data_IF_537815970687
#
_entry.id   IF_537815970687
#
_cell.length_a   1.000
_cell.length_b   1.000
_cell.length_c   1.000
_cell.angle_alpha   90.00
_cell.angle_beta   90.00
_cell.angle_gamma   90.00
#
_symmetry.space_group_name_H-M   'P 1'
#
loop_
_entity.id
_entity.type
_entity.pdbx_description
1 polymer ?
#
# COMPACT_ATOMS: atom_id res chain seq x y z
N UNK A 1 -10.29 40.28 -24.86
CA UNK A 1 -10.22 39.02 -25.96
C UNK A 1 -9.35 38.04 -25.60
N UNK A 2 -8.02 37.96 -24.96
CA UNK A 2 -7.10 37.48 -24.07
C UNK A 2 -7.50 36.53 -22.75
N UNK A 3 -8.53 37.23 -22.16
CA UNK A 3 -8.69 36.25 -21.03
C UNK A 3 -10.15 35.56 -21.16
N UNK A 4 -10.97 35.34 -22.44
CA UNK A 4 -12.23 34.95 -23.02
C UNK A 4 -11.00 33.68 -23.72
N UNK A 5 -10.35 33.96 -24.43
CA UNK A 5 -9.00 33.05 -25.04
C UNK A 5 -8.43 32.09 -23.75
N UNK A 6 -8.18 32.55 -23.23
CA UNK A 6 -7.62 31.81 -21.87
C UNK A 6 -8.53 30.72 -20.94
N UNK A 7 -9.83 30.98 -20.82
CA UNK A 7 -11.01 30.02 -20.31
C UNK A 7 -11.45 29.56 -20.94
N UNK A 8 -11.44 29.67 -22.64
CA UNK A 8 -11.70 28.61 -23.72
C UNK A 8 -10.64 27.35 -23.39
N UNK A 9 -9.37 27.71 -23.35
CA UNK A 9 -8.23 27.34 -23.57
C UNK A 9 -8.41 26.10 -22.38
N UNK A 10 -8.52 26.44 -21.45
CA UNK A 10 -8.75 25.94 -19.92
C UNK A 10 -9.68 24.65 -19.67
N UNK A 11 -10.68 25.20 -20.23
CA UNK A 11 -11.55 24.13 -20.74
C UNK A 11 -11.71 23.25 -21.30
N UNK A 12 -11.38 23.21 -22.83
CA UNK A 12 -10.62 22.64 -23.57
C UNK A 12 -9.85 22.08 -22.85
N UNK A 13 -8.55 21.87 -22.05
CA UNK A 13 -7.80 21.09 -21.64
C UNK A 13 -8.18 20.43 -20.03
N UNK A 14 -9.10 20.86 -19.55
CA UNK A 14 -10.02 20.01 -18.39
C UNK A 14 -11.30 19.03 -19.26
N UNK A 15 -11.48 19.32 -20.35
CA UNK A 15 -12.76 18.36 -20.93
C UNK A 15 -11.73 17.13 -21.90
N UNK A 16 -10.58 17.72 -21.85
CA UNK A 16 -9.95 16.36 -22.60
C UNK A 16 -9.42 15.88 -21.48
N UNK A 17 -8.99 16.17 -19.85
CA UNK A 17 -8.32 15.83 -18.94
C UNK A 17 -9.44 14.42 -18.67
N UNK A 18 -10.74 15.03 -18.49
CA UNK A 18 -11.88 14.20 -18.17
C UNK A 18 -12.23 12.80 -18.69
N UNK A 19 -12.30 13.11 -20.47
CA UNK A 19 -12.61 12.14 -21.86
C UNK A 19 -11.29 10.77 -21.14
N UNK A 20 -9.88 11.49 -21.26
CA UNK A 20 -8.66 10.65 -20.70
C UNK A 20 -8.89 9.75 -19.43
N UNK A 21 -9.40 10.43 -18.67
CA UNK A 21 -9.41 9.48 -17.28
C UNK A 21 -11.08 8.71 -17.69
N UNK A 22 -11.67 9.13 -17.80
CA UNK A 22 -13.16 7.99 -18.09
C UNK A 22 -12.63 7.00 -19.19
N UNK A 23 -11.67 7.51 -20.19
CA UNK A 23 -10.69 6.75 -21.31
C UNK A 23 -10.18 5.42 -20.39
N UNK A 24 -9.55 5.44 -19.37
CA UNK A 24 -8.69 5.00 -18.27
C UNK A 24 -9.67 4.28 -17.44
N UNK A 25 -10.83 4.89 -17.02
CA UNK A 25 -11.78 3.97 -16.33
C UNK A 25 -12.23 2.38 -16.70
N UNK A 26 -12.96 3.18 -18.30
CA UNK A 26 -13.51 2.34 -18.69
C UNK A 26 -12.48 1.41 -19.20
N UNK A 27 -11.17 1.75 -19.75
CA UNK A 27 -10.67 0.35 -20.11
C UNK A 27 -10.22 -0.22 -18.56
N UNK A 28 -10.34 0.17 -17.61
CA UNK A 28 -9.46 -0.94 -16.43
C UNK A 28 -10.91 -1.31 -16.11
N UNK A 29 -11.94 -0.76 -16.09
CA UNK A 29 -12.99 -1.56 -15.92
C UNK A 29 -13.33 -2.63 -16.69
N UNK A 30 -13.04 -2.85 -18.17
CA UNK A 30 -13.29 -4.27 -18.99
C UNK A 30 -11.86 -5.03 -18.84
N UNK A 31 -10.88 -4.62 -18.65
CA UNK A 31 -9.54 -5.71 -18.35
C UNK A 31 -9.63 -6.38 -17.45
N UNK A 32 -10.56 -6.03 -16.42
CA UNK A 32 -10.93 -6.73 -14.91
C UNK A 32 -11.92 -7.28 -15.29
N UNK A 33 -13.11 -7.29 -16.32
CA UNK A 33 -13.84 -8.30 -16.52
C UNK A 33 -13.30 -9.42 -18.04
N UNK A 34 -12.32 -9.23 -18.58
CA UNK A 34 -11.41 -10.39 -19.62
C UNK A 34 -10.43 -10.94 -18.78
N UNK A 35 -10.01 -10.40 -17.62
CA UNK A 35 -9.21 -11.33 -16.55
C UNK A 35 -9.88 -12.74 -16.06
N UNK A 36 -10.92 -13.02 -16.46
CA UNK A 36 -11.62 -14.16 -15.95
C UNK A 36 -12.29 -14.56 -16.86
N UNK A 37 -11.90 -15.17 -18.26
CA UNK A 37 -12.19 -16.42 -19.09
C UNK A 37 -10.98 -17.26 -19.55
N UNK A 38 -11.33 -17.96 -18.47
CA UNK A 38 -11.01 -19.58 -18.95
C UNK A 38 -12.22 -20.35 -19.11
N UNK A 39 -12.10 -21.52 -20.22
CA UNK A 39 -13.84 -21.86 -20.59
C UNK A 39 -14.22 -22.73 -19.35
N UNK A 40 -15.06 -22.79 -19.02
CA UNK A 40 -15.68 -23.79 -18.42
C UNK A 40 -17.46 -23.87 -18.60
N UNK A 41 -18.10 -24.74 -18.86
CA UNK A 41 -19.65 -24.39 -19.43
C UNK A 41 -20.53 -24.64 -18.33
N UNK A 42 -21.39 -23.66 -18.13
CA UNK A 42 -22.76 -24.10 -18.65
C UNK A 42 -23.85 -23.58 -18.60
N UNK A 43 -25.29 -23.51 -19.22
CA UNK A 43 -26.22 -22.44 -19.57
C UNK A 43 -26.68 -21.95 -18.55
N UNK A 44 -27.59 -20.41 -18.74
CA UNK A 44 -28.73 -20.39 -18.65
C UNK A 44 -29.20 -19.24 -17.45
N UNK A 45 -29.87 -18.23 -18.51
CA UNK A 45 -30.39 -16.76 -17.66
C UNK A 45 -31.81 -17.31 -17.16
N UNK A 46 -32.46 -16.35 -16.75
CA UNK A 46 -32.85 -15.25 -15.83
C UNK A 46 -34.05 -15.93 -14.84
N UNK A 47 -34.14 -15.98 -13.62
CA UNK A 47 -35.74 -16.05 -13.14
C UNK A 47 -34.76 -15.28 -11.58
N UNK A 48 -35.74 -14.76 -11.10
CA UNK A 48 -35.95 -13.77 -10.00
C UNK A 48 -36.34 -14.77 -8.94
N UNK A 49 -35.69 -14.96 -8.03
CA UNK A 49 -36.23 -15.59 -6.71
C UNK A 49 -36.18 -15.14 -5.20
N UNK A 50 -36.03 -13.98 -4.58
CA UNK A 50 -36.04 -13.85 -3.16
C UNK A 50 -35.34 -14.65 -2.26
N UNK A 51 -34.54 -15.72 -2.30
CA UNK A 51 -34.05 -16.45 -1.09
C UNK A 51 -32.82 -15.93 -0.49
N UNK A 52 -32.71 -15.49 0.68
CA UNK A 52 -31.44 -15.63 1.61
C UNK A 52 -31.07 -17.52 1.89
N UNK A 53 -30.36 -17.36 1.16
CA UNK A 53 -29.04 -18.73 2.01
C UNK A 53 -27.86 -18.76 1.65
N UNK A 54 -26.64 -18.85 2.17
CA UNK A 54 -25.06 -19.08 1.69
C UNK A 54 -24.29 -17.96 1.26
N UNK A 55 -23.37 -17.20 2.34
CA UNK A 55 -22.59 -16.78 2.20
C UNK A 55 -21.35 -17.44 2.37
N UNK A 56 -21.09 -17.89 0.89
CA UNK A 56 -19.76 -18.03 0.64
C UNK A 56 -19.09 -17.93 -0.27
N UNK A 57 -19.68 -17.53 -1.74
CA UNK A 57 -19.52 -16.61 -2.85
C UNK A 57 -18.71 -15.26 -2.41
N UNK A 58 -19.35 -14.52 -1.10
CA UNK A 58 -18.95 -12.54 -1.11
C UNK A 58 -17.68 -12.92 -0.10
N UNK A 59 -17.23 -14.28 0.34
CA UNK A 59 -15.51 -13.99 1.34
C UNK A 59 -15.07 -13.49 0.13
N UNK A 60 -14.78 -13.83 -0.81
CA UNK A 60 -14.10 -13.72 -1.87
C UNK A 60 -13.63 -12.36 -2.61
N UNK A 61 -14.98 -11.15 -2.87
CA UNK A 61 -15.16 -10.47 -3.43
C UNK A 61 -14.67 -9.39 -1.93
N UNK A 62 -14.98 -9.75 -0.95
CA UNK A 62 -14.71 -9.14 0.21
C UNK A 62 -13.22 -8.96 0.16
N UNK A 63 -12.26 -9.84 0.08
CA UNK A 63 -10.79 -9.95 0.05
C UNK A 63 -9.93 -9.05 -0.36
N UNK A 64 -10.69 -8.63 -2.33
CA UNK A 64 -10.06 -7.93 -2.77
C UNK A 64 -10.25 -6.45 -2.70
N UNK A 65 -11.43 -6.08 -1.73
CA UNK A 65 -11.68 -5.09 -1.37
C UNK A 65 -10.61 -4.30 -0.57
N UNK A 66 -10.39 -5.46 0.20
CA UNK A 66 -9.55 -5.36 2.10
C UNK A 66 -7.69 -5.24 1.47
N UNK A 67 -7.78 -5.95 0.40
CA UNK A 67 -6.40 -5.28 -0.32
C UNK A 67 -6.06 -4.03 -0.62
N UNK A 68 -7.02 -3.53 -1.14
CA UNK A 68 -7.16 -2.21 -2.04
C UNK A 68 -7.36 -1.12 -1.09
N UNK A 69 -7.79 -1.58 0.11
CA UNK A 69 -7.68 -0.58 1.74
C UNK A 69 -6.32 -0.28 2.34
N UNK A 70 -5.78 -1.76 2.16
CA UNK A 70 -4.61 -1.91 2.90
C UNK A 70 -3.67 -1.62 2.00
N UNK A 71 -4.02 -1.81 1.17
CA UNK A 71 -3.10 -1.31 0.26
C UNK A 71 -2.06 0.86 -0.03
N UNK A 72 -4.08 1.18 0.22
CA UNK A 72 -4.08 2.81 0.16
C UNK A 72 -3.43 3.10 1.77
N UNK A 73 -3.93 2.62 2.35
CA UNK A 73 -3.81 2.74 4.54
C UNK A 73 -1.59 2.67 4.15
N UNK A 74 -1.22 1.66 3.95
CA UNK A 74 -0.11 1.27 3.91
C UNK A 74 0.69 2.52 3.10
N UNK A 75 0.22 2.64 1.78
CA UNK A 75 0.64 3.43 0.81
C UNK A 75 0.94 4.93 1.54
N UNK A 76 -0.39 5.71 2.50
CA UNK A 76 -0.49 6.83 3.10
C UNK A 76 0.55 7.06 4.01
N UNK A 77 0.54 5.78 4.81
CA UNK A 77 1.09 5.60 5.95
C UNK A 77 2.73 5.84 5.80
N UNK A 78 3.65 5.49 4.57
CA UNK A 78 4.80 5.28 3.89
C UNK A 78 5.22 6.63 3.38
N UNK A 79 4.35 7.13 3.31
CA UNK A 79 4.51 8.66 2.83
C UNK A 79 4.31 9.54 3.57
N UNK A 80 3.86 9.42 4.67
CA UNK A 80 3.26 10.54 6.03
C UNK A 80 5.61 10.05 6.64
N UNK A 81 5.49 8.90 6.35
CA UNK A 81 6.81 8.90 7.08
C UNK A 81 8.09 8.96 6.76
N UNK A 82 8.04 9.07 5.21
CA UNK A 82 9.13 9.51 4.37
C UNK A 82 9.27 11.05 4.35
N UNK A 83 7.93 11.77 4.47
CA UNK A 83 8.08 13.04 4.84
C UNK A 83 8.70 13.20 5.96
N UNK A 84 8.50 12.74 7.02
CA UNK A 84 8.93 12.89 8.30
C UNK A 84 10.56 12.75 8.55
N UNK A 85 11.01 11.36 7.68
CA UNK A 85 12.69 11.43 7.79
C UNK A 85 13.50 12.59 7.00
N UNK A 86 12.69 13.31 5.56
CA UNK A 86 12.84 14.16 4.87
C UNK A 86 13.01 15.54 5.88
N UNK A 87 11.51 16.06 6.73
CA UNK A 87 12.23 17.07 7.06
C UNK A 87 13.21 17.24 8.29
N UNK A 88 13.22 15.80 8.90
CA UNK A 88 14.42 15.52 10.31
C UNK A 88 15.78 15.07 9.04
N UNK A 89 15.95 15.09 7.47
CA UNK A 89 17.43 15.32 6.86
C UNK A 89 17.74 14.07 6.34
N UNK A 90 16.78 12.95 6.72
CA UNK A 90 17.03 11.75 6.09
C UNK A 90 15.94 11.11 4.79
N UNK A 91 17.03 11.36 3.58
CA UNK A 91 16.41 10.96 2.25
C UNK A 91 16.48 9.02 1.90
N UNK A 92 15.44 8.86 2.27
CA UNK A 92 15.34 7.60 2.08
C UNK A 92 16.04 6.92 0.88
N UNK A 93 15.79 7.38 -0.51
CA UNK A 93 16.24 7.30 -1.62
C UNK A 93 17.90 7.26 -1.40
N UNK A 94 18.02 8.10 -0.98
CA UNK A 94 19.68 8.05 -0.55
C UNK A 94 20.50 7.58 0.38
N UNK A 95 19.72 6.89 1.02
CA UNK A 95 20.23 6.70 2.61
C UNK A 95 21.32 5.04 2.07
N UNK A 96 21.75 4.74 2.98
CA UNK A 96 22.98 3.48 3.11
C UNK A 96 21.62 2.48 2.93
N UNK A 97 21.76 0.96 2.40
CA UNK A 97 21.20 -0.37 2.22
C UNK A 97 20.71 -0.42 3.86
N UNK A 98 21.62 -0.37 4.38
CA UNK A 98 20.75 -0.82 6.09
C UNK A 98 19.53 0.21 6.43
N UNK A 99 19.67 1.15 6.11
CA UNK A 99 18.88 2.44 6.35
C UNK A 99 17.33 1.67 5.90
N UNK A 100 17.61 1.46 4.45
CA UNK A 100 16.72 1.36 3.65
C UNK A 100 15.76 -0.07 4.25
N UNK A 101 16.64 -1.18 4.59
CA UNK A 101 16.17 -2.66 5.06
C UNK A 101 15.52 -2.15 6.50
N UNK A 102 16.30 -1.07 7.14
CA UNK A 102 15.23 -0.72 8.58
C UNK A 102 14.09 -0.45 8.06
N UNK A 103 13.77 0.74 7.14
CA UNK A 103 12.63 1.16 6.71
C UNK A 103 11.59 -0.18 6.27
N UNK A 104 12.39 -0.96 5.81
CA UNK A 104 11.14 -1.93 5.24
C UNK A 104 10.96 -2.83 6.19
N UNK A 105 11.80 -2.88 7.08
CA UNK A 105 11.49 -3.81 8.77
C UNK A 105 10.16 -2.89 9.05
N UNK A 106 10.36 -1.80 9.74
CA UNK A 106 9.27 -0.71 9.98
C UNK A 106 7.95 -0.94 8.94
N UNK A 107 7.86 -1.27 8.27
CA UNK A 107 6.73 -0.76 7.05
C UNK A 107 5.73 -2.52 7.00
N UNK A 108 6.82 -3.26 6.99
CA UNK A 108 6.26 -4.20 7.15
C UNK A 108 5.93 -4.66 8.63
N UNK A 109 6.45 -4.08 9.96
CA UNK A 109 5.33 -4.32 10.83
C UNK A 109 4.18 -3.64 10.89
N UNK A 110 4.60 -2.14 10.15
CA UNK A 110 2.77 -1.76 10.09
C UNK A 110 1.88 -2.19 9.13
N UNK A 111 2.40 -3.07 8.15
CA UNK A 111 1.26 -4.05 7.05
C UNK A 111 0.68 -5.18 8.31
N UNK A 112 1.52 -5.47 9.12
CA UNK A 112 0.78 -6.14 9.87
C UNK A 112 -0.01 -6.24 10.81
N UNK A 113 -0.13 -4.76 11.47
CA UNK A 113 -0.84 -4.18 12.70
C UNK A 113 -1.65 -3.72 11.55
N UNK A 114 -2.58 -3.08 9.97
CA UNK A 114 -3.02 -2.88 9.63
C UNK A 114 -3.70 -4.10 9.13
N UNK A 115 -3.39 -4.76 9.01
CA UNK A 115 -3.94 -6.14 8.16
C UNK A 115 -4.26 -6.70 9.00
N UNK A 116 -5.74 -8.14 8.61
CA UNK A 116 -6.39 -9.06 9.30
C UNK A 116 -5.14 -9.87 10.10
N UNK A 117 -5.86 -10.36 11.14
CA UNK A 117 -5.25 -10.93 11.77
C UNK A 117 -4.05 -12.54 11.28
N UNK A 118 -5.02 -13.24 9.90
CA UNK A 118 -5.05 -14.31 9.37
C UNK A 118 -3.90 -13.93 8.35
N UNK A 119 -4.01 -12.82 8.12
CA UNK A 119 -2.97 -12.58 6.84
C UNK A 119 -1.62 -11.69 7.27
N UNK A 120 -1.70 -11.40 8.28
CA UNK A 120 0.13 -11.72 9.30
C UNK A 120 0.86 -12.84 8.41
N UNK A 121 2.30 -11.99 8.42
CA UNK A 121 3.28 -12.78 8.04
C UNK A 121 2.86 -13.47 6.31
N UNK A 122 1.96 -13.45 6.17
CA UNK A 122 2.01 -13.86 4.61
C UNK A 122 2.72 -13.17 3.61
N UNK A 123 2.64 -14.46 2.39
CA UNK A 123 3.44 -13.91 1.31
C UNK A 123 2.86 -12.39 0.70
N UNK A 124 1.80 -12.53 0.25
CA UNK A 124 1.09 -11.74 -0.14
C UNK A 124 0.92 -10.26 0.47
N UNK A 125 1.24 -9.74 2.21
CA UNK A 125 1.27 -9.23 2.43
C UNK A 125 2.85 -8.39 2.59
N UNK A 126 3.68 -9.47 2.15
CA UNK A 126 5.16 -9.01 2.27
C UNK A 126 5.21 -8.75 1.02
N UNK A 127 4.64 -9.18 -0.40
CA UNK A 127 4.90 -8.50 -1.86
C UNK A 127 4.84 -7.22 -1.69
N UNK A 128 3.10 -6.91 -1.07
CA UNK A 128 2.58 -5.33 -1.24
C UNK A 128 3.52 -4.14 -0.63
N UNK A 129 3.92 -5.06 0.77
CA UNK A 129 4.91 -3.89 1.55
C UNK A 129 6.06 -3.63 0.90
N UNK A 130 6.97 -4.88 -0.14
CA UNK A 130 7.87 -4.99 -1.05
C UNK A 130 7.69 -4.02 -1.83
N UNK A 131 6.64 -4.16 -2.60
CA UNK A 131 6.15 -3.24 -3.99
C UNK A 131 5.88 -1.68 -3.58
N UNK A 132 5.56 -1.32 -2.17
CA UNK A 132 5.62 -0.10 -1.78
C UNK A 132 6.76 0.35 -1.12
N UNK A 133 7.46 0.06 -0.81
CA UNK A 133 9.06 -0.03 -0.22
C UNK A 133 10.42 0.31 -1.69
N UNK A 134 10.02 -0.36 -2.13
CA UNK A 134 10.98 -0.47 -3.49
C UNK A 134 10.94 0.78 -3.76
N UNK A 135 9.34 1.34 -4.38
CA UNK A 135 9.18 2.76 -4.96
C UNK A 135 9.84 3.80 -4.06
N UNK A 136 10.10 3.81 -3.13
CA UNK A 136 10.32 4.95 -1.56
C UNK A 136 12.23 4.54 -1.48
N UNK A 137 12.59 3.82 -1.80
CA UNK A 137 13.76 3.34 -1.34
C UNK A 137 14.44 2.62 -2.71
N UNK A 138 14.01 2.67 -3.41
CA UNK A 138 14.74 2.06 -4.42
C UNK A 138 15.46 1.05 -4.65
N UNK A 139 15.28 0.19 -3.39
CA UNK A 139 15.46 -1.28 -3.68
C UNK A 139 14.85 -1.94 -4.77
N UNK A 140 15.33 -3.03 -5.00
CA UNK A 140 14.63 -3.86 -5.89
C UNK A 140 13.48 -4.95 -5.11
N UNK A 141 12.54 -5.29 -5.30
CA UNK A 141 11.37 -5.91 -4.61
C UNK A 141 11.88 -7.09 -3.65
N UNK A 142 12.76 -7.79 -4.49
CA UNK A 142 13.69 -9.15 -4.35
C UNK A 142 14.36 -8.94 -2.74
N UNK A 143 15.15 -8.13 -2.77
CA UNK A 143 15.97 -7.40 -1.76
C UNK A 143 14.96 -6.72 -0.59
N UNK A 144 13.61 -6.39 -0.75
CA UNK A 144 12.84 -5.87 0.29
C UNK A 144 12.23 -7.42 1.23
N UNK A 145 12.23 -8.46 -0.17
CA UNK A 145 11.82 -9.60 0.39
C UNK A 145 13.08 -10.41 1.32
N UNK A 146 13.72 -10.10 0.97
CA UNK A 146 15.10 -10.77 1.95
C UNK A 146 15.38 -10.19 3.08
N UNK A 147 15.16 -9.12 3.11
CA UNK A 147 14.67 -8.36 4.29
C UNK A 147 14.19 -8.64 5.34
N UNK A 148 12.64 -9.02 5.07
CA UNK A 148 11.66 -9.66 5.46
C UNK A 148 12.08 -10.86 5.98
N UNK A 149 12.30 -11.79 5.41
CA UNK A 149 12.48 -12.42 6.02
C UNK A 149 13.94 -13.28 6.60
N UNK A 150 14.69 -12.06 6.83
CA UNK A 150 15.63 -12.00 8.02
C UNK A 150 15.35 -11.04 8.95
N UNK A 151 14.13 -10.94 9.19
CA UNK A 151 13.69 -9.97 9.88
C UNK A 151 14.19 -9.95 10.92
N UNK A 152 14.39 -11.35 11.82
CA UNK A 152 14.30 -12.25 12.67
C UNK A 152 16.19 -12.31 13.13
N UNK A 153 16.58 -12.00 12.37
CA UNK A 153 17.91 -12.68 12.28
C UNK A 153 18.71 -11.00 12.90
N UNK A 154 18.04 -10.07 12.92
CA UNK A 154 19.21 -9.11 13.57
C UNK A 154 17.72 -7.59 14.53
N UNK A 155 18.38 -7.60 15.94
CA UNK A 155 17.84 -7.15 16.65
C UNK A 155 17.53 -5.57 16.47
N UNK A 156 17.66 -4.98 15.43
CA UNK A 156 17.53 -3.68 14.84
C UNK A 156 16.31 -3.89 13.97
N UNK A 157 16.43 -4.58 13.33
CA UNK A 157 15.42 -5.13 12.16
C UNK A 157 13.85 -5.27 12.87
N UNK A 158 14.06 -6.15 14.24
CA UNK A 158 12.78 -6.29 14.94
C UNK A 158 12.42 -5.14 15.78
N UNK A 159 13.39 -4.46 16.38
CA UNK A 159 13.56 -3.30 16.71
C UNK A 159 12.59 -2.57 15.86
N UNK A 160 12.97 -2.07 14.43
CA UNK A 160 11.86 -1.31 13.81
C UNK A 160 10.80 -1.98 13.27
N UNK A 161 10.53 -3.24 13.21
CA UNK A 161 9.20 -3.70 12.85
C UNK A 161 8.92 -3.36 14.27
N UNK A 162 9.40 -3.81 15.29
CA UNK A 162 8.02 -3.00 16.50
C UNK A 162 7.55 -2.06 16.37
N UNK A 163 8.49 -0.88 15.93
CA UNK A 163 8.12 0.41 16.37
C UNK A 163 7.20 0.56 14.98
N UNK A 164 7.59 -0.23 13.74
CA UNK A 164 6.22 0.16 12.89
C UNK A 164 4.99 -0.39 13.09
N UNK A 165 4.65 -1.73 13.74
CA UNK A 165 3.36 -2.22 14.93
C UNK A 165 2.57 -1.26 15.60
N UNK A 166 3.53 -0.45 16.32
CA UNK A 166 2.71 0.46 17.24
C UNK A 166 2.26 1.68 16.56
N UNK A 167 3.06 2.05 15.55
CA UNK A 167 3.30 3.79 15.16
C UNK A 167 2.24 3.33 14.03
N UNK A 168 1.51 2.44 13.46
CA UNK A 168 0.69 1.93 12.91
C UNK A 168 -0.77 1.63 13.70
N UNK A 169 -0.48 1.25 14.53
CA UNK A 169 -1.78 0.74 15.64
C UNK A 169 -2.06 2.24 15.99
N UNK A 170 -1.26 3.39 16.88
CA UNK A 170 -1.66 4.69 16.60
C UNK A 170 -2.34 5.29 15.65
N UNK A 171 -1.38 5.09 14.31
CA UNK A 171 -2.05 5.53 13.25
C UNK A 171 -3.45 5.63 12.71
N UNK A 172 -3.73 4.28 12.96
CA UNK A 172 -5.50 3.39 12.73
C UNK A 172 -6.07 4.44 13.85
N UNK A 173 -5.97 4.60 15.04
CA UNK A 173 -6.97 5.28 15.95
C UNK A 173 -7.08 6.23 15.84
N UNK A 174 -5.97 7.27 15.72
CA UNK A 174 -5.74 8.87 16.23
C UNK A 174 -4.90 9.48 14.88
N UNK A 175 -5.33 8.62 13.58
CA UNK A 175 -4.36 9.06 12.57
C UNK A 175 -3.20 9.72 12.79
N UNK A 176 -2.75 9.77 13.46
CA UNK A 176 -1.13 10.12 13.63
C UNK A 176 0.01 9.03 14.15
N UNK A 177 1.20 9.32 13.95
CA UNK A 177 2.55 8.24 14.30
C UNK A 177 3.20 8.97 15.93
N UNK A 178 3.17 8.53 16.71
CA UNK A 178 4.11 9.25 17.83
C UNK A 178 5.62 9.22 17.37
N UNK A 179 5.89 10.24 17.69
CA UNK A 179 7.00 10.48 17.24
C UNK A 179 8.69 9.28 17.63
N UNK A 180 8.25 8.66 18.96
CA UNK A 180 9.00 7.39 19.39
C UNK A 180 8.80 6.28 18.57
N UNK A 181 7.68 5.78 18.17
CA UNK A 181 7.21 5.03 17.11
C UNK A 181 7.56 5.24 15.61
N UNK A 182 8.14 6.47 15.12
CA UNK A 182 8.26 7.11 13.95
C UNK A 182 9.55 6.08 13.40
N UNK A 183 9.67 6.37 12.12
CA UNK A 183 10.80 5.56 11.13
C UNK A 183 11.39 6.21 11.38
N UNK A 184 11.38 7.42 11.57
CA UNK A 184 13.15 8.44 11.71
C UNK A 184 13.82 8.16 13.19
N UNK A 185 12.77 8.13 14.20
CA UNK A 185 13.25 7.61 15.94
C UNK A 185 13.88 6.24 16.16
N UNK A 186 13.29 5.38 15.46
CA UNK A 186 13.46 4.01 15.36
C UNK A 186 14.75 3.71 14.20
N UNK A 187 14.99 4.50 13.01
CA UNK A 187 16.15 3.78 12.91
C UNK A 187 17.42 4.79 13.50
N UNK A 188 17.43 6.49 14.00
CA UNK A 188 17.88 6.99 14.89
C UNK A 188 18.47 5.71 15.76
N UNK A 189 17.32 5.38 17.27
CA UNK A 189 17.37 4.84 18.05
C UNK A 189 18.08 3.20 18.23
N UNK A 190 17.97 2.84 17.06
CA UNK A 190 18.85 1.18 16.71
C UNK A 190 20.01 1.02 15.73
N UNK A 191 19.87 2.10 15.14
CA UNK A 191 21.39 1.75 13.68
C UNK A 191 22.48 2.89 14.19
N UNK A 192 22.37 3.17 15.38
CA UNK A 192 23.81 4.64 15.66
C UNK A 192 24.22 3.67 16.54
N UNK A 193 23.90 2.81 17.66
CA UNK A 193 24.29 2.30 19.28
C UNK A 193 25.28 1.32 18.54
#
# INVERSE_FOLDING_TARGET
MIVTGVVALTQLVLLGLLVLLALRVITLSRQSRFACASPGAFCESPVNTFRETSGQAAANASHSRDHTGLFTQLHILAGLQEKDCKVKGLTLAEAPRAVKDYATAWLYGAGCALCEHRDRHTGPLAEIVAGIISRKTLLTQGNALATIDELTRCPVLLACYRAGLEGAGFWQEKQYVPERDSLYEAITVNAFI
#
